data_IF_879046071292
#
_entry.id   IF_879046071292
#
_cell.length_a   1.000
_cell.length_b   1.000
_cell.length_c   1.000
_cell.angle_alpha   90.00
_cell.angle_beta   90.00
_cell.angle_gamma   90.00
#
_symmetry.space_group_name_H-M   'P 1'
#
loop_
_entity.id
_entity.type
_entity.pdbx_description
1 polymer ?
#
# COMPACT_ATOMS: atom_id res chain seq x y z
N UNK A 1 -23.51 20.50 31.57
CA UNK A 1 -24.11 19.73 30.62
C UNK A 1 -23.98 20.09 28.94
N UNK A 2 -22.89 21.04 28.57
CA UNK A 2 -22.67 21.63 27.41
C UNK A 2 -21.71 20.79 26.57
N UNK A 3 -20.55 20.28 27.56
CA UNK A 3 -19.39 19.99 26.78
C UNK A 3 -19.19 18.65 26.56
N UNK A 4 -19.89 17.68 26.55
CA UNK A 4 -20.34 16.16 26.22
C UNK A 4 -21.09 16.38 25.09
N UNK A 5 -21.76 17.15 24.17
CA UNK A 5 -22.42 16.55 23.19
C UNK A 5 -21.86 17.28 21.86
N UNK A 6 -20.49 18.26 22.26
CA UNK A 6 -19.46 18.47 22.03
C UNK A 6 -18.84 17.67 21.25
N UNK A 7 -18.36 16.81 22.07
CA UNK A 7 -17.12 15.70 21.62
C UNK A 7 -17.10 14.00 20.95
N UNK A 8 -18.99 14.03 20.89
CA UNK A 8 -19.97 12.89 19.93
C UNK A 8 -19.70 13.89 18.40
N UNK A 9 -20.02 14.83 18.63
CA UNK A 9 -20.26 15.64 17.17
C UNK A 9 -18.87 15.61 16.64
N UNK A 10 -17.50 15.39 17.32
CA UNK A 10 -16.27 15.52 16.60
C UNK A 10 -15.75 14.57 15.91
N UNK A 11 -16.22 13.62 16.78
CA UNK A 11 -15.97 11.63 16.27
C UNK A 11 -16.63 11.54 14.99
N UNK A 12 -17.64 12.30 14.62
CA UNK A 12 -19.10 11.72 14.00
C UNK A 12 -19.11 12.50 12.48
N UNK A 13 -18.02 13.64 12.53
CA UNK A 13 -17.41 14.50 11.46
C UNK A 13 -16.65 13.87 10.37
N UNK A 14 -16.36 12.75 10.69
CA UNK A 14 -15.79 11.78 9.66
C UNK A 14 -16.31 10.71 9.12
N UNK A 15 -17.83 10.98 9.17
CA UNK A 15 -18.39 9.68 8.43
C UNK A 15 -19.53 10.39 8.16
N UNK A 16 -19.57 10.88 6.61
CA UNK A 16 -20.10 11.42 6.04
C UNK A 16 -21.10 13.17 6.27
N UNK A 17 -20.46 14.01 5.68
CA UNK A 17 -20.52 15.00 6.13
C UNK A 17 -21.93 15.25 6.59
N UNK A 18 -22.17 16.20 7.33
CA UNK A 18 -23.98 16.62 7.71
C UNK A 18 -24.69 16.69 6.81
N UNK A 19 -24.85 16.04 5.81
CA UNK A 19 -26.21 15.90 4.93
C UNK A 19 -27.32 15.04 5.47
N UNK A 20 -28.08 15.88 5.76
CA UNK A 20 -29.66 15.61 6.59
C UNK A 20 -30.24 14.85 5.72
N UNK A 21 -30.12 13.63 5.44
CA UNK A 21 -30.11 12.48 4.69
C UNK A 21 -31.94 12.55 4.98
N UNK A 22 -32.67 12.08 3.93
CA UNK A 22 -34.02 12.19 3.70
C UNK A 22 -34.71 11.94 4.91
N UNK A 23 -34.74 10.83 5.03
CA UNK A 23 -34.84 10.05 6.27
C UNK A 23 -35.01 10.52 7.56
N UNK A 24 -33.77 10.87 8.28
CA UNK A 24 -33.26 11.91 9.43
C UNK A 24 -34.29 12.99 9.43
N UNK A 25 -34.44 13.83 8.17
CA UNK A 25 -34.85 14.84 7.83
C UNK A 25 -36.92 14.81 7.93
N UNK A 26 -36.90 13.67 7.03
CA UNK A 26 -38.78 13.56 7.59
C UNK A 26 -38.90 13.13 8.84
N UNK A 27 -38.26 12.46 9.47
CA UNK A 27 -38.53 12.01 11.41
C UNK A 27 -38.52 13.57 12.06
N UNK A 28 -37.69 14.16 11.39
CA UNK A 28 -37.14 15.05 12.78
C UNK A 28 -38.11 16.18 12.28
N UNK A 29 -38.83 16.27 11.07
CA UNK A 29 -39.81 17.40 10.96
C UNK A 29 -41.52 17.02 11.33
N UNK A 30 -41.90 15.65 11.53
CA UNK A 30 -42.78 14.77 11.91
C UNK A 30 -43.13 14.46 13.40
N UNK A 31 -41.67 14.47 14.18
CA UNK A 31 -41.66 14.35 15.60
C UNK A 31 -40.63 15.42 15.93
N UNK A 32 -41.06 15.67 17.37
CA UNK A 32 -40.59 16.28 18.51
C UNK A 32 -39.93 15.63 19.45
N UNK A 33 -39.21 16.27 19.98
CA UNK A 33 -38.08 15.47 21.02
C UNK A 33 -38.69 14.29 22.21
N UNK A 34 -39.52 14.78 22.89
CA UNK A 34 -41.06 14.04 23.55
C UNK A 34 -41.18 13.10 22.69
N UNK A 35 -41.71 12.96 21.62
CA UNK A 35 -42.33 11.99 21.06
C UNK A 35 -41.23 10.96 20.66
N UNK A 36 -39.93 11.14 20.34
CA UNK A 36 -38.86 10.24 19.80
C UNK A 36 -38.77 9.89 21.47
N UNK A 37 -38.96 10.59 22.47
CA UNK A 37 -38.82 9.86 23.88
C UNK A 37 -39.69 8.98 24.41
N UNK A 38 -40.86 9.44 24.36
CA UNK A 38 -42.14 8.44 24.66
C UNK A 38 -41.99 7.12 23.60
N UNK A 39 -41.48 7.23 22.40
CA UNK A 39 -41.44 6.48 21.68
C UNK A 39 -40.03 5.43 21.96
N UNK A 40 -39.53 5.53 22.28
CA UNK A 40 -38.06 4.71 22.55
C UNK A 40 -38.62 4.07 24.01
N UNK A 41 -39.29 4.69 25.18
CA UNK A 41 -39.61 4.01 26.25
C UNK A 41 -40.25 3.22 25.93
N UNK A 42 -41.64 3.14 24.86
CA UNK A 42 -42.93 2.07 24.57
C UNK A 42 -42.10 1.19 23.64
N UNK A 43 -40.74 0.88 23.71
CA UNK A 43 -39.86 -0.35 22.89
C UNK A 43 -39.66 -1.14 24.09
N UNK A 44 -39.34 -0.30 25.20
CA UNK A 44 -38.80 -1.04 26.32
C UNK A 44 -37.35 -2.03 26.62
N UNK A 45 -37.07 -1.51 25.67
CA UNK A 45 -35.63 -2.17 25.04
C UNK A 45 -34.43 -1.38 26.00
N UNK A 46 -34.51 -0.41 26.75
CA UNK A 46 -33.20 0.35 27.00
C UNK A 46 -33.47 0.62 28.56
N UNK A 47 -32.97 0.16 29.26
CA UNK A 47 -32.62 0.74 30.63
C UNK A 47 -31.68 2.37 30.71
N UNK A 48 -31.06 2.61 29.74
CA UNK A 48 -30.96 4.07 29.83
C UNK A 48 -31.02 4.74 28.09
N UNK A 49 -31.65 5.61 28.14
CA UNK A 49 -32.70 6.07 26.88
C UNK A 49 -31.98 6.69 26.02
N UNK A 50 -30.05 7.02 26.60
CA UNK A 50 -29.42 7.76 25.66
C UNK A 50 -28.90 6.56 24.92
N UNK A 51 -28.83 5.16 25.00
CA UNK A 51 -28.58 4.56 24.28
C UNK A 51 -29.46 4.24 23.20
N UNK A 52 -31.02 4.20 23.64
CA UNK A 52 -32.05 4.19 22.56
C UNK A 52 -32.03 5.21 21.51
N UNK A 53 -31.32 6.69 21.92
CA UNK A 53 -31.20 7.58 20.96
C UNK A 53 -30.07 6.77 19.95
N UNK A 54 -28.84 7.01 20.60
CA UNK A 54 -28.42 6.32 19.65
C UNK A 54 -28.50 5.01 18.58
N UNK A 55 -29.02 4.47 18.97
CA UNK A 55 -29.76 3.37 18.43
C UNK A 55 -30.60 3.94 16.94
N UNK A 56 -31.33 5.29 17.66
CA UNK A 56 -32.40 5.58 16.71
C UNK A 56 -31.64 6.31 15.75
N UNK A 57 -30.51 7.02 15.66
CA UNK A 57 -29.87 7.64 14.77
C UNK A 57 -29.09 6.81 13.69
N UNK A 58 -28.69 5.76 14.39
CA UNK A 58 -28.01 4.96 13.60
C UNK A 58 -28.91 4.07 12.59
N UNK A 59 -30.27 3.72 13.33
CA UNK A 59 -31.09 3.13 12.21
C UNK A 59 -31.62 4.33 11.70
N UNK A 60 -31.69 5.41 11.25
CA UNK A 60 -31.80 6.36 10.30
C UNK A 60 -30.83 6.86 9.42
N UNK A 61 -29.72 6.90 10.11
CA UNK A 61 -28.19 7.23 9.07
C UNK A 61 -27.95 5.95 8.05
N UNK A 62 -28.19 5.09 8.83
CA UNK A 62 -27.48 3.48 8.46
C UNK A 62 -28.83 3.02 7.43
N UNK A 63 -29.96 3.36 7.44
CA UNK A 63 -31.38 2.63 7.03
C UNK A 63 -31.21 1.86 7.74
N UNK A 64 -31.29 1.12 8.95
CA UNK A 64 -31.08 -0.28 9.44
C UNK A 64 -32.73 -0.34 10.16
N UNK A 65 -33.57 -1.18 9.53
CA UNK A 65 -34.71 -1.90 10.12
C UNK A 65 -34.71 -3.05 10.86
N UNK A 66 -33.78 -2.75 11.71
CA UNK A 66 -33.12 -3.94 13.03
C UNK A 66 -34.87 -4.03 13.77
N UNK A 67 -34.94 -5.03 14.11
CA UNK A 67 -36.27 -6.26 14.83
C UNK A 67 -37.51 -4.84 14.39
N UNK A 68 -37.47 -4.19 12.94
CA UNK A 68 -38.88 -3.47 12.49
C UNK A 68 -39.02 -2.42 13.24
N UNK A 69 -37.56 -1.71 13.58
CA UNK A 69 -37.65 -0.59 14.06
C UNK A 69 -38.41 0.86 13.71
N UNK A 70 -37.91 0.81 12.06
CA UNK A 70 -38.09 2.09 11.26
C UNK A 70 -39.81 1.70 10.56
N UNK A 71 -40.01 0.52 10.72
CA UNK A 71 -41.48 0.35 10.79
C UNK A 71 -42.47 0.52 11.09
N UNK A 72 -42.10 0.12 13.20
CA UNK A 72 -42.43 0.56 14.69
C UNK A 72 -42.70 2.30 14.58
N UNK A 73 -41.37 3.03 14.12
CA UNK A 73 -41.70 4.72 14.05
C UNK A 73 -42.44 5.05 12.91
N UNK A 74 -42.79 4.65 11.65
CA UNK A 74 -43.77 4.86 11.03
C UNK A 74 -44.80 5.14 11.24
N UNK A 75 -45.21 3.76 11.79
CA UNK A 75 -46.76 3.81 12.52
C UNK A 75 -46.68 4.63 13.44
N UNK A 76 -45.90 4.61 14.79
CA UNK A 76 -45.78 5.22 15.45
C UNK A 76 -45.87 6.79 15.52
N UNK A 77 -45.31 7.72 14.22
CA UNK A 77 -45.40 8.74 13.84
C UNK A 77 -46.71 9.09 12.78
N UNK A 78 -47.49 7.73 12.43
CA UNK A 78 -48.66 7.58 11.17
C UNK A 78 -48.50 8.45 10.26
N UNK A 79 -46.63 8.20 9.90
CA UNK A 79 -46.20 8.61 8.45
C UNK A 79 -47.05 7.74 7.44
N UNK A 80 -47.33 8.34 6.16
CA UNK A 80 -47.78 6.84 4.79
C UNK A 80 -46.93 6.45 4.82
N UNK A 81 -46.84 5.43 5.02
CA UNK A 81 -45.70 4.16 4.09
C UNK A 81 -45.20 3.97 3.11
N UNK A 82 -46.14 5.05 1.91
CA UNK A 82 -45.61 4.58 -0.12
C UNK A 82 -44.89 6.18 0.61
N UNK A 83 -44.57 6.85 1.18
CA UNK A 83 -43.92 8.63 1.46
C UNK A 83 -42.25 7.98 2.01
N UNK A 84 -42.80 7.10 3.40
CA UNK A 84 -42.23 6.60 4.52
C UNK A 84 -40.95 5.63 3.27
N UNK A 85 -41.26 4.83 2.67
CA UNK A 85 -40.66 3.72 2.10
C UNK A 85 -39.87 4.83 0.59
N UNK A 86 -40.04 5.43 0.12
CA UNK A 86 -39.34 6.25 -1.22
C UNK A 86 -38.49 7.34 -0.07
N UNK A 87 -38.52 7.79 0.97
CA UNK A 87 -37.29 8.31 2.14
C UNK A 87 -36.30 7.54 1.93
N UNK A 88 -36.58 6.42 2.61
CA UNK A 88 -35.94 5.06 2.83
C UNK A 88 -34.96 4.93 1.82
N UNK A 89 -35.52 4.71 0.52
CA UNK A 89 -34.76 4.90 -0.79
C UNK A 89 -33.82 5.33 -1.41
N UNK A 90 -34.63 6.80 -0.82
CA UNK A 90 -33.91 7.87 -1.53
C UNK A 90 -32.17 7.80 -0.46
N UNK A 91 -32.48 7.68 0.39
CA UNK A 91 -31.71 7.78 1.57
C UNK A 91 -30.59 6.73 1.36
N UNK A 92 -31.26 5.23 1.15
CA UNK A 92 -30.12 4.46 0.80
C UNK A 92 -29.13 4.37 -0.84
N UNK A 93 -30.02 4.98 -1.39
CA UNK A 93 -29.32 5.71 -2.62
C UNK A 93 -28.05 6.23 -2.63
N UNK A 94 -28.00 7.33 -1.87
CA UNK A 94 -27.45 8.65 -1.44
C UNK A 94 -26.04 7.31 -0.42
N UNK A 95 -26.41 7.22 0.66
CA UNK A 95 -25.64 6.18 1.51
C UNK A 95 -24.72 5.39 0.74
N UNK A 96 -25.20 4.68 -0.37
CA UNK A 96 -24.55 3.61 -1.99
C UNK A 96 -23.84 4.54 -2.78
N UNK A 97 -24.19 5.75 -3.10
CA UNK A 97 -23.29 6.60 -4.18
C UNK A 97 -22.21 7.14 -3.28
N UNK A 98 -22.24 7.64 -1.90
CA UNK A 98 -21.18 8.20 -1.32
C UNK A 98 -19.72 6.81 -0.82
N UNK A 99 -20.75 5.90 -0.26
CA UNK A 99 -19.51 4.39 -0.26
C UNK A 99 -18.85 4.24 -1.62
N UNK A 100 -19.69 4.06 -2.69
CA UNK A 100 -18.89 4.06 -3.83
C UNK A 100 -17.78 5.42 -4.35
N UNK A 101 -18.02 6.26 -3.70
CA UNK A 101 -17.32 7.36 -4.46
C UNK A 101 -16.05 7.56 -3.47
N UNK A 102 -16.40 7.37 -1.92
CA UNK A 102 -14.92 6.68 -1.36
C UNK A 102 -14.01 5.72 -1.54
N UNK A 103 -14.46 4.69 -2.17
CA UNK A 103 -14.21 3.37 -2.39
C UNK A 103 -13.25 3.90 -3.71
N UNK A 104 -13.86 4.81 -4.28
CA UNK A 104 -12.86 5.61 -5.72
C UNK A 104 -11.71 6.24 -5.11
N UNK A 105 -11.98 7.18 -4.50
CA UNK A 105 -11.01 8.29 -3.95
C UNK A 105 -9.83 7.24 -3.42
N UNK A 106 -10.29 6.23 -2.26
CA UNK A 106 -9.52 5.57 -1.97
C UNK A 106 -8.51 5.04 -2.55
N UNK A 107 -8.87 4.37 -3.50
CA UNK A 107 -7.90 3.42 -4.44
C UNK A 107 -6.90 4.64 -5.58
N UNK A 108 -7.85 5.82 -5.91
CA UNK A 108 -7.14 6.66 -6.24
C UNK A 108 -6.12 7.74 -5.72
N UNK A 109 -6.00 7.71 -4.23
CA UNK A 109 -4.82 8.29 -3.33
C UNK A 109 -3.95 6.80 -3.06
N UNK A 110 -4.51 5.77 -3.52
CA UNK A 110 -3.18 4.48 -3.03
C UNK A 110 -2.40 4.68 -4.03
N UNK A 111 -3.03 4.66 -5.44
CA UNK A 111 -2.45 4.30 -6.79
C UNK A 111 -1.65 5.53 -6.81
N UNK A 112 -1.65 7.12 -6.40
CA UNK A 112 -1.12 7.92 -6.40
C UNK A 112 0.04 7.91 -5.21
N UNK A 113 0.58 7.66 -4.66
CA UNK A 113 1.01 7.14 -3.28
C UNK A 113 1.87 6.40 -3.69
N UNK A 114 1.50 5.05 -4.35
CA UNK A 114 2.06 4.55 -4.97
C UNK A 114 2.85 4.63 -6.61
N UNK A 115 2.63 5.80 -6.82
CA UNK A 115 3.39 6.37 -8.31
C UNK A 115 4.25 7.40 -7.65
N UNK A 116 4.03 7.62 -6.18
CA UNK A 116 5.15 9.32 -5.74
C UNK A 116 6.10 8.60 -5.30
N UNK A 117 5.59 7.39 -4.84
CA UNK A 117 6.49 6.62 -3.66
C UNK A 117 7.46 5.82 -4.74
N UNK A 118 7.24 4.94 -6.23
CA UNK A 118 8.49 4.89 -7.44
C UNK A 118 8.95 5.64 -8.13
N UNK A 119 8.52 7.08 -7.90
CA UNK A 119 9.09 8.27 -8.50
C UNK A 119 10.24 8.77 -7.42
N UNK A 120 10.26 8.79 -6.21
CA UNK A 120 11.35 8.94 -4.94
C UNK A 120 11.92 7.79 -4.98
N UNK A 121 11.40 6.38 -5.16
CA UNK A 121 12.74 5.63 -5.28
C UNK A 121 13.42 5.17 -6.58
N UNK A 122 13.00 5.13 -7.88
CA UNK A 122 13.82 6.23 -8.56
C UNK A 122 14.80 6.99 -8.44
N UNK A 123 14.13 8.21 -8.23
CA UNK A 123 15.49 9.54 -8.39
C UNK A 123 16.45 9.33 -7.24
N UNK A 124 15.94 8.08 -6.08
CA UNK A 124 17.39 8.38 -4.76
C UNK A 124 17.99 6.66 -5.50
N UNK A 125 17.49 5.96 -6.17
CA UNK A 125 18.43 5.07 -6.86
C UNK A 125 19.88 5.19 -7.13
N UNK A 126 20.74 4.12 -6.95
CA UNK A 126 21.91 3.77 -7.20
C UNK A 126 22.18 2.54 -7.71
N UNK A 127 22.91 2.07 -8.79
CA UNK A 127 22.91 1.82 -9.80
C UNK A 127 23.97 0.45 -8.84
N UNK A 128 24.51 -0.46 -8.22
CA UNK A 128 24.85 -1.42 -7.66
C UNK A 128 25.12 -3.05 -8.27
N UNK A 129 25.90 -3.62 -8.00
CA UNK A 129 26.22 -4.93 -7.82
C UNK A 129 26.55 -6.06 -7.05
N UNK A 130 25.24 -6.95 -7.64
CA UNK A 130 25.50 -8.48 -6.50
C UNK A 130 26.23 -9.68 -7.74
N UNK A 131 26.79 -10.86 -6.41
CA UNK A 131 27.86 -11.51 -7.27
C UNK A 131 26.60 -13.22 -6.83
N UNK A 132 26.83 -13.59 -7.23
CA UNK A 132 26.68 -15.52 -7.27
C UNK A 132 28.02 -16.24 -7.10
N UNK A 133 28.02 -17.01 -5.91
CA UNK A 133 28.86 -17.75 -5.83
C UNK A 133 28.65 -19.13 -5.35
N UNK A 134 29.68 -19.95 -5.36
CA UNK A 134 29.78 -21.44 -4.98
C UNK A 134 30.66 -21.95 -3.78
N UNK A 135 30.23 -22.47 -2.55
CA UNK A 135 31.27 -22.71 -1.59
C UNK A 135 31.98 -24.09 -1.96
N UNK A 136 33.29 -24.34 -2.00
CA UNK A 136 34.05 -25.68 -1.85
C UNK A 136 33.01 -26.69 -1.06
N UNK A 137 31.96 -26.63 -0.31
CA UNK A 137 31.26 -27.71 0.13
C UNK A 137 29.72 -27.72 -0.96
N UNK A 138 30.04 -27.30 -1.95
CA UNK A 138 28.45 -26.96 -3.34
C UNK A 138 27.69 -26.41 -2.97
N UNK A 139 28.05 -25.90 -1.61
CA UNK A 139 26.47 -25.17 -1.42
C UNK A 139 26.60 -23.51 -2.29
N UNK A 140 25.62 -23.33 -2.77
CA UNK A 140 25.70 -22.02 -3.81
C UNK A 140 25.39 -21.15 -2.95
N UNK A 141 25.33 -19.88 -3.12
CA UNK A 141 24.60 -18.53 -2.35
C UNK A 141 25.00 -17.50 -2.94
N UNK A 142 24.11 -16.55 -2.39
CA UNK A 142 24.12 -14.98 -3.42
C UNK A 142 24.74 -13.94 -2.18
N UNK A 143 25.52 -12.96 -2.52
CA UNK A 143 25.90 -11.93 -2.05
C UNK A 143 25.57 -10.66 -2.33
N UNK A 144 25.13 -9.72 -1.53
CA UNK A 144 24.35 -8.77 -1.22
C UNK A 144 25.60 -7.51 -0.76
N UNK A 145 25.87 -6.55 -0.80
CA UNK A 145 26.59 -5.63 0.13
C UNK A 145 25.98 -5.00 1.26
N UNK A 146 24.79 -6.20 1.92
CA UNK A 146 23.89 -4.86 2.71
C UNK A 146 23.71 -5.55 3.76
N UNK A 147 24.08 -6.54 3.88
CA UNK A 147 23.71 -7.63 5.38
C UNK A 147 24.58 -9.11 5.47
N UNK A 148 25.28 -9.28 6.49
CA UNK A 148 25.80 -10.28 7.24
C UNK A 148 26.81 -10.59 7.77
N UNK A 149 26.43 -10.06 9.05
CA UNK A 149 27.26 -9.61 10.38
C UNK A 149 29.08 -10.97 10.49
N UNK A 150 28.56 -11.90 10.29
CA UNK A 150 29.72 -12.89 10.91
C UNK A 150 30.45 -13.38 9.43
N UNK A 151 30.55 -12.73 8.30
CA UNK A 151 31.66 -13.70 7.00
C UNK A 151 32.53 -12.20 6.84
N UNK A 152 33.53 -11.51 7.80
CA UNK A 152 34.69 -10.82 8.05
C UNK A 152 34.50 -10.33 6.48
N UNK A 153 33.93 -8.60 6.69
CA UNK A 153 34.52 -7.81 5.88
C UNK A 153 35.57 -8.17 4.20
N UNK A 154 35.57 -8.65 3.58
CA UNK A 154 36.82 -8.26 2.79
C UNK A 154 37.36 -9.48 1.46
N UNK A 155 35.77 -9.91 0.88
CA UNK A 155 35.88 -10.68 -0.40
C UNK A 155 36.17 -9.68 -1.62
N UNK A 156 34.55 -9.25 -1.34
CA UNK A 156 34.27 -8.27 -2.40
C UNK A 156 34.00 -6.07 -2.44
N UNK A 157 34.14 -5.90 -1.15
CA UNK A 157 33.96 -4.82 -0.99
C UNK A 157 35.03 -3.21 -1.66
N UNK A 158 36.02 -4.08 -1.93
CA UNK A 158 36.78 -3.41 -2.86
C UNK A 158 36.49 -3.36 -4.42
N UNK A 159 35.60 -4.11 -4.53
CA UNK A 159 35.03 -4.50 -5.82
C UNK A 159 33.86 -3.78 -5.98
N UNK A 160 33.21 -3.73 -5.41
CA UNK A 160 31.79 -2.45 -5.27
C UNK A 160 32.74 -1.27 -4.98
N UNK A 161 33.34 -0.91 -3.93
CA UNK A 161 33.87 0.47 -3.86
C UNK A 161 34.27 1.13 -5.55
N UNK A 162 34.97 -0.01 -5.93
CA UNK A 162 35.63 0.62 -7.16
C UNK A 162 34.45 0.38 -8.42
N UNK A 163 33.51 0.05 -8.27
CA UNK A 163 32.16 0.28 -9.30
C UNK A 163 31.66 1.04 -8.76
N UNK A 164 30.87 1.47 -7.31
CA UNK A 164 30.89 2.88 -6.87
C UNK A 164 31.64 4.25 -7.69
N UNK A 165 33.05 4.31 -7.81
CA UNK A 165 33.27 4.89 -7.75
C UNK A 165 33.34 5.05 -9.16
N UNK A 166 33.15 4.31 -10.42
CA UNK A 166 33.21 4.52 -11.89
C UNK A 166 31.20 5.04 -12.12
N UNK A 167 30.79 4.67 -11.13
CA UNK A 167 29.51 5.14 -11.66
C UNK A 167 29.53 6.89 -10.75
N UNK A 168 30.37 7.05 -9.64
CA UNK A 168 30.05 8.37 -9.30
C UNK A 168 30.77 9.27 -10.10
N UNK A 169 31.72 9.11 -10.90
CA UNK A 169 32.21 9.47 -11.87
C UNK A 169 31.34 9.86 -13.17
N UNK A 170 30.59 8.95 -13.16
CA UNK A 170 29.41 9.45 -14.54
C UNK A 170 28.80 10.19 -14.31
N UNK A 171 28.32 10.07 -12.94
CA UNK A 171 27.01 11.19 -12.19
C UNK A 171 26.17 10.15 -12.32
N UNK A 172 26.25 8.67 -12.28
CA UNK A 172 25.34 7.74 -12.24
C UNK A 172 24.52 6.89 -13.78
N UNK A 173 24.94 8.00 -14.50
CA UNK A 173 24.41 7.80 -15.85
C UNK A 173 25.21 6.30 -16.33
N UNK A 174 24.46 5.08 -16.71
CA UNK A 174 25.50 4.02 -17.35
C UNK A 174 25.13 4.04 -18.92
N UNK A 175 25.86 4.40 -19.16
CA UNK A 175 26.78 4.03 -21.14
C UNK A 175 27.43 2.86 -21.38
N UNK A 176 26.90 2.65 -22.59
CA UNK A 176 27.99 1.31 -23.19
C UNK A 176 29.58 1.65 -21.88
N UNK A 177 30.12 2.63 -22.09
CA UNK A 177 31.47 2.78 -21.66
C UNK A 177 31.60 2.28 -20.18
N UNK A 178 30.72 2.91 -19.81
CA UNK A 178 30.89 3.04 -17.97
C UNK A 178 30.42 1.17 -17.81
N UNK A 179 29.32 0.51 -18.58
CA UNK A 179 29.37 -0.82 -18.92
C UNK A 179 31.04 -1.58 -18.64
N UNK A 180 31.27 -1.17 -19.76
CA UNK A 180 32.48 -2.16 -20.28
C UNK A 180 33.78 -1.94 -19.07
N UNK A 181 34.00 -0.40 -18.60
CA UNK A 181 34.74 0.27 -17.11
C UNK A 181 34.15 -1.15 -16.02
N UNK A 182 32.83 -1.14 -16.14
CA UNK A 182 32.47 -2.09 -14.75
C UNK A 182 33.08 -3.84 -15.15
N UNK A 183 33.00 -3.98 -16.37
CA UNK A 183 33.08 -5.91 -16.33
C UNK A 183 34.88 -5.53 -16.74
N UNK A 184 35.65 -4.31 -16.75
CA UNK A 184 37.43 -4.47 -16.58
C UNK A 184 37.99 -5.05 -14.97
N UNK A 185 36.65 -4.28 -13.82
CA UNK A 185 37.21 -4.49 -12.86
C UNK A 185 36.71 -5.51 -12.37
N UNK A 186 35.46 -6.03 -12.71
CA UNK A 186 35.03 -7.47 -12.38
C UNK A 186 35.63 -8.31 -12.68
N UNK A 187 36.88 -8.31 -13.98
CA UNK A 187 37.57 -9.32 -13.97
C UNK A 187 38.87 -9.54 -13.69
N UNK A 188 39.10 -8.19 -13.25
CA UNK A 188 40.46 -7.77 -12.34
C UNK A 188 40.08 -8.55 -11.14
N UNK A 189 38.86 -8.18 -10.20
CA UNK A 189 38.82 -8.78 -8.75
C UNK A 189 38.56 -10.34 -8.76
N UNK A 190 38.25 -10.53 -9.98
CA UNK A 190 37.84 -12.17 -10.12
C UNK A 190 38.91 -12.61 -10.49
N UNK A 191 40.45 -12.52 -11.01
CA UNK A 191 41.45 -12.90 -11.27
C UNK A 191 42.62 -12.82 -9.97
N UNK A 192 42.40 -11.90 -9.33
CA UNK A 192 42.64 -11.52 -7.52
C UNK A 192 42.37 -12.11 -6.95
N UNK A 193 41.26 -12.78 -6.69
CA UNK A 193 40.62 -13.75 -6.04
C UNK A 193 40.60 -15.08 -6.16
N UNK A 194 40.74 -15.55 -7.86
CA UNK A 194 41.19 -17.20 -8.05
C UNK A 194 41.92 -17.97 -7.22
N UNK A 195 42.75 -17.45 -6.24
CA UNK A 195 43.50 -18.07 -5.45
C UNK A 195 43.01 -18.36 -4.22
N UNK A 196 40.96 -17.90 -3.95
CA UNK A 196 40.63 -17.88 -2.74
C UNK A 196 40.39 -19.11 -2.75
N UNK A 197 40.62 -20.06 -2.14
CA UNK A 197 40.22 -21.64 -1.56
C UNK A 197 38.75 -21.85 -1.52
N UNK A 198 38.09 -21.07 -0.21
CA UNK A 198 37.31 -20.93 -0.06
C UNK A 198 35.80 -20.91 -0.65
N UNK A 199 35.76 -20.08 -1.68
CA UNK A 199 34.57 -19.38 -2.51
C UNK A 199 35.27 -19.14 -4.66
N UNK A 200 34.25 -20.05 -4.88
CA UNK A 200 34.34 -20.00 -6.76
C UNK A 200 32.70 -19.02 -7.20
N UNK A 201 33.61 -17.90 -7.69
CA UNK A 201 32.41 -16.71 -7.87
C UNK A 201 32.15 -17.19 -9.56
N UNK A 202 30.52 -17.78 -9.39
CA UNK A 202 29.99 -17.78 -10.63
C UNK A 202 29.84 -16.44 -11.72
N UNK A 203 29.00 -15.90 -11.58
CA UNK A 203 28.76 -14.66 -12.19
C UNK A 203 28.59 -13.38 -11.63
N UNK A 204 28.56 -12.14 -11.92
CA UNK A 204 28.02 -10.87 -11.66
C UNK A 204 26.57 -10.56 -12.04
N UNK A 205 26.02 -9.65 -10.99
CA UNK A 205 24.93 -9.12 -11.55
C UNK A 205 24.59 -7.27 -11.19
N UNK A 206 24.57 -6.97 -12.67
CA UNK A 206 24.81 -5.16 -12.49
C UNK A 206 23.56 -4.42 -12.66
N UNK A 207 22.99 -4.16 -11.84
CA UNK A 207 21.93 -3.45 -11.90
C UNK A 207 21.95 -1.93 -12.19
N UNK A 208 21.57 -1.48 -13.54
CA UNK A 208 21.83 0.15 -13.97
C UNK A 208 20.70 0.89 -13.52
N UNK A 209 19.52 0.22 -12.91
CA UNK A 209 17.96 1.19 -13.25
C UNK A 209 17.43 0.46 -11.97
N UNK A 210 16.23 1.52 -11.47
CA UNK A 210 15.63 0.69 -10.02
C UNK A 210 14.84 -0.28 -10.50
N UNK A 211 14.56 -0.16 -11.94
CA UNK A 211 13.58 -1.26 -12.86
C UNK A 211 14.43 -2.42 -12.93
N UNK A 212 15.61 -1.97 -13.09
CA UNK A 212 16.27 -3.49 -12.85
C UNK A 212 16.67 -4.17 -11.80
N UNK A 213 16.11 -4.01 -10.72
CA UNK A 213 16.25 -4.37 -9.27
C UNK A 213 14.76 -4.99 -9.00
N UNK A 214 13.79 -4.87 -9.48
CA UNK A 214 12.69 -5.34 -9.45
C UNK A 214 12.56 -6.86 -9.79
N UNK A 215 13.41 -7.87 -9.98
CA UNK A 215 13.55 -8.91 -10.26
C UNK A 215 13.84 -9.41 -8.93
N UNK A 216 14.05 -9.39 -7.77
CA UNK A 216 14.09 -10.22 -6.31
C UNK A 216 13.02 -10.34 -5.72
N UNK A 217 12.10 -10.25 -5.57
CA UNK A 217 10.99 -10.40 -4.56
C UNK A 217 9.76 -11.26 -5.56
N UNK A 218 9.70 -11.56 -6.47
CA UNK A 218 8.56 -12.78 -6.99
C UNK A 218 9.69 -13.55 -7.33
N UNK A 219 9.50 -14.67 -6.51
CA UNK A 219 9.14 -16.14 -6.63
C UNK A 219 8.33 -16.75 -7.93
N UNK A 220 8.68 -16.42 -9.29
CA UNK A 220 8.22 -17.23 -10.17
C UNK A 220 8.66 -16.77 -11.79
N UNK A 221 9.21 -15.71 -12.08
CA UNK A 221 9.26 -14.96 -13.34
C UNK A 221 10.95 -14.25 -13.80
N UNK A 222 11.78 -15.16 -14.79
CA UNK A 222 12.97 -14.87 -15.18
C UNK A 222 12.73 -13.23 -15.79
N UNK A 223 11.81 -12.63 -15.40
CA UNK A 223 12.08 -10.89 -15.92
C UNK A 223 12.85 -10.42 -15.71
N UNK A 224 14.33 -10.69 -15.35
CA UNK A 224 15.58 -9.53 -15.62
C UNK A 224 15.34 -8.26 -16.55
N UNK A 225 14.52 -7.83 -16.27
CA UNK A 225 14.57 -6.85 -17.37
C UNK A 225 15.50 -5.43 -17.51
N UNK A 226 16.60 -5.21 -17.65
CA UNK A 226 17.17 -4.20 -17.74
C UNK A 226 18.82 -4.74 -16.66
N UNK A 227 18.95 -5.84 -16.08
CA UNK A 227 19.90 -6.31 -15.36
C UNK A 227 20.73 -6.39 -16.38
N UNK A 228 22.26 -6.52 -16.30
CA UNK A 228 23.88 -6.62 -16.99
C UNK A 228 24.37 -8.27 -16.16
N UNK A 229 24.66 -9.24 -16.94
CA UNK A 229 24.89 -10.40 -16.06
C UNK A 229 26.61 -10.15 -16.73
N UNK A 230 27.51 -10.11 -15.86
CA UNK A 230 28.71 -10.87 -16.58
C UNK A 230 29.60 -12.28 -15.85
N UNK A 231 30.01 -13.08 -16.70
CA UNK A 231 30.33 -14.36 -15.98
C UNK A 231 32.21 -13.50 -15.39
N UNK A 232 32.57 -14.80 -14.34
CA UNK A 232 33.44 -14.83 -13.82
C UNK A 232 34.98 -13.69 -14.97
N UNK A 233 35.08 -13.68 -16.49
CA UNK A 233 35.93 -13.31 -16.91
C UNK A 233 35.37 -12.06 -17.09
N UNK A 234 34.57 -11.11 -16.71
CA UNK A 234 33.85 -9.78 -17.10
C UNK A 234 33.15 -9.70 -18.36
N UNK A 235 32.82 -10.56 -19.06
CA UNK A 235 32.34 -10.76 -20.24
C UNK A 235 30.70 -10.50 -20.42
N UNK A 236 30.19 -10.07 -21.13
CA UNK A 236 28.96 -10.07 -20.48
C UNK A 236 28.04 -11.28 -21.37
N UNK A 237 27.38 -11.83 -20.57
CA UNK A 237 26.41 -12.54 -20.39
C UNK A 237 25.06 -13.11 -20.86
N UNK A 238 25.04 -12.57 -22.79
CA UNK A 238 23.87 -12.47 -23.27
C UNK A 238 22.97 -10.96 -22.60
N UNK A 239 22.74 -10.36 -23.80
CA UNK A 239 21.20 -9.49 -23.59
C UNK A 239 20.61 -10.19 -24.46
N UNK A 240 19.61 -10.60 -24.76
CA UNK A 240 18.50 -11.69 -25.37
C UNK A 240 17.93 -9.52 -25.47
N UNK A 241 17.85 -9.04 -26.67
CA UNK A 241 16.86 -7.64 -27.13
C UNK A 241 15.99 -8.56 -28.36
N UNK A 242 14.68 -8.23 -27.09
CA UNK A 242 13.73 -8.43 -27.46
C UNK A 242 13.14 -7.34 -28.84
N UNK A 243 12.83 -7.58 -29.94
CA UNK A 243 12.77 -7.02 -31.11
C UNK A 243 11.34 -6.73 -30.67
#
# INVERSE_FOLDING_TARGET
>A
MEGYYRQYLDEEKRRIPQKNLPLEKLVSEKSNKNQIKEFLESLGKWKNIQKGYTFYYKCLRDVKNEDGFLDKLAEYLKIDSDEFQKVIDETESIIEADKKQRRKDASEKELREQKEWQISQKKSFKPSVNWNYKRRTGVFGMGSAYLIKDLKDRVFPKLNESVQSILSKSENIVTDEVIKEIGKEIKKHYLENSDNSLIEIMKYNFFPTFESTSSFDSLSTQDTRGMIEYNCDGEQIMKEEDE
#
